data_IF_825336603691
#
_entry.id   IF_825336603691
#
_cell.length_a   1.000
_cell.length_b   1.000
_cell.length_c   1.000
_cell.angle_alpha   90.00
_cell.angle_beta   90.00
_cell.angle_gamma   90.00
#
_symmetry.space_group_name_H-M   'P 1'
#
loop_
_entity.id
_entity.type
_entity.pdbx_description
1 polymer ?
#
# COMPACT_ATOMS: atom_id res chain seq x y z
N UNK A 1 -11.62 29.94 4.67
CA UNK A 1 -11.45 28.26 3.95
C UNK A 1 -10.15 28.04 3.19
N UNK A 2 -9.51 27.06 3.58
CA UNK A 2 -8.23 27.19 3.27
C UNK A 2 -8.68 25.21 2.47
N UNK A 3 -8.10 25.23 1.19
CA UNK A 3 -8.07 23.89 0.42
C UNK A 3 -6.91 23.32 0.03
N UNK A 4 -6.59 22.15 0.15
CA UNK A 4 -5.62 21.03 -0.51
C UNK A 4 -6.60 19.63 -1.22
N UNK A 5 -5.64 19.72 -2.08
CA UNK A 5 -5.59 18.35 -2.59
C UNK A 5 -4.61 17.58 -3.10
N UNK A 6 -4.92 16.37 -2.65
CA UNK A 6 -3.38 15.65 -2.93
C UNK A 6 -3.99 14.26 -3.62
N UNK A 7 -3.50 13.73 -5.09
CA UNK A 7 -3.63 12.49 -5.36
C UNK A 7 -2.25 11.42 -4.50
N UNK A 8 -2.52 10.14 -4.19
CA UNK A 8 -1.47 9.30 -3.49
C UNK A 8 -1.49 7.81 -3.94
N UNK A 9 -0.70 7.03 -4.54
CA UNK A 9 -0.90 6.45 -5.23
C UNK A 9 -0.77 4.94 -3.99
N UNK A 10 -1.66 4.06 -4.40
CA UNK A 10 -1.40 2.53 -3.71
C UNK A 10 0.04 2.03 -4.25
N UNK A 11 0.37 0.78 -3.19
CA UNK A 11 1.86 0.22 -2.91
C UNK A 11 1.63 -1.00 -3.27
N UNK A 12 2.46 -2.29 -4.17
CA UNK A 12 2.19 -3.17 -3.76
C UNK A 12 3.93 -4.16 -2.84
N UNK A 13 3.59 -4.71 -1.90
CA UNK A 13 4.52 -5.21 -1.08
C UNK A 13 4.95 -6.30 -1.56
N UNK A 14 6.70 -6.38 -1.54
CA UNK A 14 7.61 -7.55 -2.38
C UNK A 14 7.74 -8.11 -1.09
N UNK A 15 8.60 -7.49 0.12
CA UNK A 15 8.47 -8.52 1.58
C UNK A 15 7.18 -8.05 2.41
N UNK A 16 6.18 -8.93 2.76
CA UNK A 16 5.37 -8.57 3.34
C UNK A 16 5.24 -8.17 4.17
N UNK A 17 4.11 -7.10 4.62
CA UNK A 17 4.35 -6.31 6.23
C UNK A 17 2.86 -7.63 6.49
N UNK A 18 3.33 -7.92 7.77
CA UNK A 18 2.01 -8.56 8.19
C UNK A 18 2.28 -8.80 9.98
N UNK A 19 1.77 -8.78 10.58
CA UNK A 19 2.17 -8.30 12.44
C UNK A 19 2.17 -7.15 12.57
N UNK A 20 1.64 -6.52 13.94
CA UNK A 20 2.37 -5.60 14.49
C UNK A 20 2.08 -5.16 15.54
N UNK A 21 3.03 -3.94 16.24
CA UNK A 21 3.32 -3.76 17.45
C UNK A 21 2.13 -2.67 17.57
N UNK A 22 2.17 -1.78 19.19
CA UNK A 22 1.65 -0.88 19.56
C UNK A 22 1.19 0.05 18.41
N UNK A 23 0.78 0.93 18.21
CA UNK A 23 0.64 2.09 17.20
C UNK A 23 0.95 2.18 15.81
N UNK A 24 0.18 0.87 15.54
CA UNK A 24 1.02 0.42 14.51
C UNK A 24 2.25 0.22 13.41
N UNK A 25 3.15 0.23 14.29
CA UNK A 25 4.45 0.16 14.48
C UNK A 25 4.57 -1.50 13.33
N UNK A 26 5.51 -1.92 13.08
CA UNK A 26 5.35 -3.24 11.88
C UNK A 26 6.62 -4.11 12.91
N UNK A 27 6.07 -5.07 12.65
CA UNK A 27 6.61 -6.25 13.32
C UNK A 27 8.01 -7.39 12.68
N UNK A 28 7.96 -6.86 11.16
CA UNK A 28 9.37 -7.26 10.22
C UNK A 28 9.42 -5.72 9.58
N UNK A 29 10.40 -5.49 8.61
CA UNK A 29 10.77 -4.55 7.81
C UNK A 29 10.10 -5.02 6.37
N UNK A 30 9.71 -4.26 5.67
CA UNK A 30 8.89 -4.38 4.30
C UNK A 30 9.74 -3.95 3.12
N UNK A 31 9.59 -4.10 2.13
CA UNK A 31 9.66 -3.24 1.09
C UNK A 31 8.57 -3.51 -0.12
N UNK A 32 8.04 -2.44 -0.60
CA UNK A 32 6.76 -2.15 -1.93
C UNK A 32 7.50 -1.06 -2.69
N UNK A 33 7.10 -1.26 -3.71
CA UNK A 33 6.89 -0.40 -4.62
C UNK A 33 5.54 0.33 -5.14
N UNK A 34 5.36 1.70 -5.70
CA UNK A 34 4.05 2.60 -5.72
C UNK A 34 3.80 2.22 -7.06
N UNK A 35 2.31 2.08 -7.45
CA UNK A 35 1.29 1.67 -8.61
C UNK A 35 0.98 3.23 -9.07
N UNK A 36 1.85 3.40 -10.05
CA UNK A 36 1.16 4.42 -11.24
C UNK A 36 -0.28 5.13 -11.19
N UNK A 37 -0.87 3.78 -11.61
CA UNK A 37 -2.58 4.28 -11.76
C UNK A 37 -3.38 3.38 -10.93
N UNK A 38 -3.06 3.01 -9.82
CA UNK A 38 -3.77 2.90 -8.64
C UNK A 38 -3.57 4.06 -8.02
N UNK A 39 -4.65 5.05 -7.71
CA UNK A 39 -4.32 6.32 -7.18
C UNK A 39 -5.61 7.05 -6.29
N UNK A 40 -5.88 7.32 -5.01
CA UNK A 40 -6.82 7.72 -4.20
C UNK A 40 -6.21 9.27 -4.47
N UNK A 41 -7.52 10.48 -4.60
CA UNK A 41 -7.42 11.63 -4.56
C UNK A 41 -8.27 12.15 -3.36
N UNK A 42 -7.75 12.89 -2.35
CA UNK A 42 -8.35 13.43 -1.22
C UNK A 42 -8.31 14.85 -1.38
N UNK A 43 -8.80 15.44 -1.47
CA UNK A 43 -9.76 16.76 -0.98
C UNK A 43 -10.22 17.31 0.40
N UNK A 44 -9.17 18.66 1.11
CA UNK A 44 -9.31 18.78 2.32
C UNK A 44 -10.18 20.38 2.09
N UNK A 45 -11.57 20.84 2.90
CA UNK A 45 -11.73 21.94 2.77
C UNK A 45 -11.45 22.49 4.33
N UNK A 46 -11.05 22.84 4.92
CA UNK A 46 -10.78 23.63 6.29
C UNK A 46 -11.58 25.09 6.03
N UNK A 47 -12.66 24.83 6.84
CA UNK A 47 -13.47 26.12 7.77
C UNK A 47 -13.37 26.35 9.21
N UNK A 48 -12.85 27.69 9.65
CA UNK A 48 -12.82 28.04 10.79
C UNK A 48 -14.02 28.07 10.97
N UNK A 49 -14.36 27.73 12.59
CA UNK A 49 -15.54 27.43 13.58
C UNK A 49 -15.83 28.80 14.26
N UNK A 50 -17.04 29.55 14.39
CA UNK A 50 -16.69 30.51 15.04
C UNK A 50 -17.39 30.02 16.41
N UNK A 51 -17.88 28.83 16.91
CA UNK A 51 -17.98 27.75 18.05
C UNK A 51 -16.92 27.89 18.80
N UNK A 52 -16.72 28.32 20.30
CA UNK A 52 -15.51 27.98 20.92
C UNK A 52 -15.56 26.27 21.42
N UNK A 53 -16.40 25.91 20.51
CA UNK A 53 -16.31 23.93 20.80
C UNK A 53 -14.67 23.44 20.97
N UNK A 54 -14.19 22.85 21.66
CA UNK A 54 -13.03 22.41 21.48
C UNK A 54 -13.59 20.77 20.95
N UNK A 55 -13.81 20.45 19.82
CA UNK A 55 -13.95 19.24 19.32
C UNK A 55 -13.71 19.18 17.84
N UNK A 56 -13.16 17.87 17.71
CA UNK A 56 -12.71 17.54 15.75
C UNK A 56 -14.50 17.49 15.06
N UNK A 57 -14.45 18.31 13.91
CA UNK A 57 -15.84 18.49 13.55
C UNK A 57 -15.30 18.10 11.76
N UNK A 58 -15.93 17.16 11.41
CA UNK A 58 -16.04 16.62 9.80
C UNK A 58 -17.13 16.03 9.40
N UNK A 59 -17.01 16.18 8.20
CA UNK A 59 -18.21 15.52 7.19
C UNK A 59 -17.52 14.89 6.20
N UNK A 60 -17.65 13.37 5.77
CA UNK A 60 -16.66 13.03 4.76
C UNK A 60 -17.35 11.93 3.64
N UNK A 61 -17.00 12.52 2.49
CA UNK A 61 -17.44 11.42 1.21
C UNK A 61 -16.43 11.31 0.37
N UNK A 62 -17.48 10.15 -0.25
CA UNK A 62 -16.51 8.79 -0.91
C UNK A 62 -17.04 8.86 -1.85
N UNK A 63 -16.77 8.99 -3.22
CA UNK A 63 -16.98 9.28 -4.44
C UNK A 63 -18.58 9.90 -4.41
N UNK A 64 -18.48 11.10 -4.34
CA UNK A 64 -19.70 12.29 -3.80
C UNK A 64 -20.74 11.98 -2.87
N UNK A 65 -20.59 10.48 -2.18
CA UNK A 65 -21.82 9.94 -1.74
C UNK A 65 -21.11 10.15 0.14
N UNK A 66 -22.21 10.74 0.53
CA UNK A 66 -21.64 10.84 2.48
C UNK A 66 -21.62 9.17 2.80
N UNK A 67 -20.40 9.16 3.57
CA UNK A 67 -19.98 7.54 3.87
C UNK A 67 -19.44 7.96 5.76
N UNK A 68 -20.71 7.65 6.36
CA UNK A 68 -20.41 7.54 7.42
C UNK A 68 -19.68 6.42 8.12
N UNK A 69 -19.27 5.29 7.81
CA UNK A 69 -18.64 4.38 8.12
C UNK A 69 -17.24 4.55 7.95
N UNK A 70 -16.84 5.51 6.37
CA UNK A 70 -15.44 6.13 6.99
C UNK A 70 -15.16 7.03 7.33
N UNK A 71 -16.31 8.20 7.78
CA UNK A 71 -16.46 9.04 8.34
C UNK A 71 -15.93 8.96 9.84
N UNK A 72 -16.23 7.71 10.28
CA UNK A 72 -15.91 7.14 11.78
C UNK A 72 -14.38 6.33 11.87
N UNK A 73 -13.88 6.06 10.61
CA UNK A 73 -12.58 5.82 10.98
C UNK A 73 -11.73 6.64 11.21
N UNK A 74 -12.05 7.87 10.08
CA UNK A 74 -11.47 9.11 9.89
C UNK A 74 -11.35 9.83 11.20
N UNK A 75 -12.72 9.92 11.53
CA UNK A 75 -12.47 10.69 12.28
C UNK A 75 -11.77 9.97 14.08
N UNK A 76 -11.64 8.71 13.88
CA UNK A 76 -10.80 8.05 15.13
C UNK A 76 -9.17 8.33 14.57
N UNK A 77 -8.84 8.74 13.22
CA UNK A 77 -7.73 8.67 13.18
C UNK A 77 -7.12 10.11 13.45
N UNK A 78 -8.24 11.02 13.23
CA UNK A 78 -7.91 12.70 13.28
C UNK A 78 -7.84 12.99 14.87
N UNK A 79 -8.47 12.26 15.93
CA UNK A 79 -8.11 12.47 17.37
C UNK A 79 -6.85 11.96 17.55
N UNK A 80 -6.42 10.99 17.06
CA UNK A 80 -4.71 10.99 16.97
C UNK A 80 -4.17 11.80 16.74
N UNK A 81 -3.81 12.28 15.94
CA UNK A 81 -3.12 13.07 14.87
C UNK A 81 -2.95 14.73 15.50
N UNK A 82 -4.41 14.95 16.15
CA UNK A 82 -4.97 16.00 16.71
C UNK A 82 -3.97 16.65 18.01
N UNK A 83 -2.77 15.51 18.35
CA UNK A 83 -2.03 15.82 19.45
C UNK A 83 -0.89 16.62 18.31
N UNK A 84 -0.46 16.61 17.42
CA UNK A 84 0.05 18.02 16.70
C UNK A 84 -0.06 18.45 15.95
N UNK A 85 -1.71 18.37 15.61
CA UNK A 85 -2.07 19.23 14.47
C UNK A 85 -3.58 19.81 15.55
N UNK A 86 -3.19 20.79 16.35
CA UNK A 86 -4.12 21.22 17.08
C UNK A 86 -5.09 22.34 17.17
N UNK A 87 -4.63 22.64 15.39
CA UNK A 87 -5.62 23.86 14.90
C UNK A 87 -6.62 22.94 14.31
N UNK A 88 -6.98 21.55 14.25
CA UNK A 88 -8.02 20.67 14.31
C UNK A 88 -9.24 21.04 15.31
N UNK A 89 -9.11 21.62 16.23
CA UNK A 89 -10.18 21.44 17.48
C UNK A 89 -10.99 23.27 16.37
N UNK A 90 -10.40 23.78 16.34
CA UNK A 90 -10.71 25.39 15.73
C UNK A 90 -11.56 25.11 13.99
N UNK A 91 -11.09 24.23 13.61
CA UNK A 91 -11.90 24.12 11.83
C UNK A 91 -12.84 22.45 11.81
N UNK A 92 -13.81 22.71 11.14
CA UNK A 92 -14.42 21.92 10.60
C UNK A 92 -13.69 21.63 9.19
N UNK A 93 -13.52 20.00 9.40
CA UNK A 93 -12.81 19.38 7.84
C UNK A 93 -13.79 18.88 6.78
N UNK A 94 -14.81 19.39 5.30
CA UNK A 94 -14.80 19.09 4.32
C UNK A 94 -14.29 17.81 3.87
N UNK A 95 -14.21 16.51 3.73
CA UNK A 95 -13.44 15.71 3.20
C UNK A 95 -13.80 14.78 2.08
N UNK A 96 -13.39 14.85 1.07
CA UNK A 96 -13.64 14.62 0.01
C UNK A 96 -12.74 13.34 -0.98
N UNK A 97 -13.20 12.38 -0.84
CA UNK A 97 -11.87 10.91 -1.66
C UNK A 97 -12.51 10.54 -2.90
N UNK A 98 -11.83 9.97 -3.82
CA UNK A 98 -11.97 8.99 -4.87
C UNK A 98 -11.10 8.30 -5.10
N UNK A 99 -10.89 7.09 -5.82
CA UNK A 99 -10.45 6.40 -6.40
C UNK A 99 -10.19 6.00 -8.07
N UNK A 100 -8.79 5.92 -8.81
CA UNK A 100 -9.02 5.42 -10.24
C UNK A 100 -9.38 3.72 -9.80
N UNK A 101 -9.68 3.10 -9.21
CA UNK A 101 -9.65 1.70 -8.96
C UNK A 101 -10.61 1.19 -7.89
N UNK A 102 -11.35 0.31 -8.48
CA UNK A 102 -12.32 -0.21 -7.18
C UNK A 102 -12.28 -0.20 -6.11
N UNK A 103 -13.07 0.13 -5.05
CA UNK A 103 -12.87 -0.15 -3.97
C UNK A 103 -12.96 -1.60 -3.20
N UNK A 104 -12.26 -2.15 -2.04
CA UNK A 104 -12.53 -3.20 -2.18
C UNK A 104 -11.84 -4.49 -2.89
N UNK A 105 -11.48 -3.96 -4.27
CA UNK A 105 -10.64 -4.74 -5.16
C UNK A 105 -9.53 -5.50 -4.14
N UNK A 106 -9.03 -5.16 -2.99
CA UNK A 106 -7.61 -6.47 -2.80
C UNK A 106 -6.27 -4.63 -3.21
N UNK A 107 -6.26 -3.91 -3.65
CA UNK A 107 -5.56 -2.88 -4.51
C UNK A 107 -5.11 -1.73 -2.98
N UNK A 108 -5.12 -2.56 -1.92
CA UNK A 108 -4.92 -1.75 -0.57
C UNK A 108 -5.32 -0.10 -0.39
N UNK A 109 -6.57 0.21 -0.80
CA UNK A 109 -7.27 1.48 -1.29
C UNK A 109 -6.92 2.12 0.34
N UNK A 110 -6.28 1.62 1.43
CA UNK A 110 -6.01 2.16 2.60
C UNK A 110 -4.88 2.84 2.69
N UNK A 111 -4.05 2.30 1.96
CA UNK A 111 -2.93 2.72 2.24
C UNK A 111 -2.72 4.22 0.88
N UNK A 112 -3.43 4.23 -0.16
CA UNK A 112 -3.26 5.58 -0.72
C UNK A 112 -4.61 6.60 -0.13
N UNK A 113 -5.16 6.46 0.35
CA UNK A 113 -6.11 6.89 1.23
C UNK A 113 -5.41 8.07 2.44
N UNK A 114 -5.20 6.70 2.95
CA UNK A 114 -4.48 7.40 4.73
C UNK A 114 -3.35 8.27 3.87
N UNK A 115 -2.35 7.81 3.15
CA UNK A 115 -1.13 8.83 2.79
C UNK A 115 -1.85 10.29 2.00
N UNK A 116 -2.91 10.12 1.34
CA UNK A 116 -3.22 11.29 0.26
C UNK A 116 -3.95 12.34 1.92
N UNK A 117 -4.39 11.69 2.56
CA UNK A 117 -4.97 12.37 3.58
C UNK A 117 -4.02 13.36 4.70
N UNK A 118 -3.38 12.02 5.00
CA UNK A 118 -1.95 12.76 5.88
C UNK A 118 -1.03 14.16 4.89
N UNK A 119 -0.97 13.83 4.01
CA UNK A 119 0.08 14.79 2.54
C UNK A 119 -1.28 16.37 2.67
N UNK A 120 -2.77 16.23 2.43
CA UNK A 120 -3.39 16.90 2.57
C UNK A 120 -3.04 17.73 4.82
N UNK A 121 -3.45 16.82 5.25
CA UNK A 121 -3.08 17.29 6.48
C UNK A 121 -1.88 18.09 6.72
N UNK A 122 -0.69 17.71 6.26
CA UNK A 122 0.49 18.63 6.56
C UNK A 122 0.68 19.72 5.31
N UNK A 123 -0.05 19.68 4.57
CA UNK A 123 -0.26 20.58 3.50
C UNK A 123 -0.91 22.02 4.13
N UNK A 124 -2.21 21.94 5.33
CA UNK A 124 -3.14 22.68 5.79
C UNK A 124 -2.43 23.62 6.98
N UNK A 125 -1.67 22.32 7.70
CA UNK A 125 -0.49 22.55 8.56
C UNK A 125 0.09 23.47 8.24
N UNK A 126 0.74 23.75 7.08
CA UNK A 126 1.73 24.92 6.60
C UNK A 126 1.09 25.77 6.58
N UNK A 127 -0.34 25.78 5.99
CA UNK A 127 -0.93 27.23 5.95
C UNK A 127 -1.51 27.86 6.92
N UNK A 128 -2.62 26.77 7.37
CA UNK A 128 -2.70 27.18 8.37
C UNK A 128 -1.80 28.30 9.92
N UNK A 129 -0.92 27.43 10.13
CA UNK A 129 -0.15 27.86 10.88
C UNK A 129 1.40 28.51 10.39
N UNK A 130 1.24 28.78 9.61
CA UNK A 130 2.43 29.61 8.93
C UNK A 130 4.06 29.17 9.47
N UNK A 131 3.83 27.72 10.21
CA UNK A 131 4.83 26.94 10.21
C UNK A 131 5.35 25.83 9.29
N UNK A 132 6.65 26.29 8.64
CA UNK A 132 7.32 25.00 7.84
C UNK A 132 7.66 23.51 8.51
N UNK A 133 7.40 22.81 8.03
CA UNK A 133 7.52 20.85 8.21
C UNK A 133 9.19 21.08 8.22
N UNK A 134 9.83 20.70 8.92
CA UNK A 134 11.14 20.48 8.67
C UNK A 134 11.15 19.66 7.65
N UNK A 135 10.50 18.44 7.47
CA UNK A 135 11.04 17.36 6.71
C UNK A 135 9.06 16.62 6.38
N UNK A 136 8.68 17.32 5.09
CA UNK A 136 6.89 17.56 5.34
C UNK A 136 6.76 15.69 4.65
N UNK A 137 7.34 15.04 4.27
CA UNK A 137 7.22 13.82 3.26
C UNK A 137 7.75 13.02 4.64
N UNK A 138 8.65 13.32 5.47
CA UNK A 138 9.12 12.13 6.46
C UNK A 138 7.65 11.94 7.52
N UNK A 139 7.11 13.46 8.13
CA UNK A 139 6.02 14.04 8.95
C UNK A 139 5.01 13.09 8.01
N UNK A 140 4.51 13.43 6.98
CA UNK A 140 3.39 12.82 6.06
C UNK A 140 3.03 11.35 6.36
N UNK A 141 4.25 10.28 6.00
CA UNK A 141 4.95 9.01 6.20
C UNK A 141 4.37 8.90 8.00
N UNK A 142 4.95 9.16 8.72
CA UNK A 142 4.58 8.77 10.00
C UNK A 142 3.14 9.11 10.28
N UNK A 143 2.30 10.50 10.41
CA UNK A 143 0.64 10.47 10.03
C UNK A 143 0.02 8.95 9.47
N UNK A 144 0.52 8.63 8.08
CA UNK A 144 -0.16 8.11 7.01
C UNK A 144 0.05 6.55 7.28
N UNK A 145 0.77 6.34 8.04
CA UNK A 145 1.02 5.19 8.93
C UNK A 145 0.26 4.92 10.34
N UNK A 146 -0.34 5.78 11.05
CA UNK A 146 -1.17 5.52 12.19
C UNK A 146 -2.51 5.52 11.77
N UNK A 147 -3.06 5.79 10.13
CA UNK A 147 -4.27 5.57 9.63
C UNK A 147 -4.57 3.95 9.34
N UNK A 148 -3.01 3.44 8.45
CA UNK A 148 -2.92 2.48 7.88
C UNK A 148 -1.69 1.72 7.67
N UNK A 149 -0.91 1.45 8.25
CA UNK A 149 0.12 0.88 8.68
C UNK A 149 1.22 0.55 7.03
N UNK A 150 1.09 0.15 6.15
CA UNK A 150 0.97 0.39 4.76
C UNK A 150 1.09 1.85 4.01
N UNK A 151 0.34 2.77 4.70
CA UNK A 151 0.09 4.27 4.18
C UNK A 151 1.44 4.96 4.02
N UNK A 152 2.35 4.65 4.99
CA UNK A 152 3.49 5.47 5.33
C UNK A 152 4.18 5.10 3.87
N UNK A 153 4.67 4.16 3.08
CA UNK A 153 5.02 3.81 1.85
C UNK A 153 4.64 4.45 0.84
N UNK A 154 3.23 5.00 0.70
CA UNK A 154 2.36 5.94 0.00
C UNK A 154 2.84 6.97 -0.42
N UNK A 155 3.37 7.50 0.55
CA UNK A 155 4.09 9.15 0.41
C UNK A 155 5.53 9.23 -0.28
N UNK A 156 5.72 8.06 -1.15
CA UNK A 156 6.53 8.58 -1.96
C UNK A 156 6.54 7.73 -3.22
N UNK A 157 6.88 8.28 -4.04
CA UNK A 157 7.36 7.10 -5.09
C UNK A 157 8.24 6.14 -5.78
N UNK A 158 8.49 5.16 -6.53
CA UNK A 158 8.87 4.09 -6.71
C UNK A 158 9.30 3.04 -5.38
N UNK A 159 10.41 2.81 -5.27
CA UNK A 159 10.75 1.60 -4.40
C UNK A 159 11.00 2.30 -2.45
N UNK A 160 10.12 1.73 -1.62
CA UNK A 160 9.70 2.32 -0.50
C UNK A 160 10.07 1.59 0.78
N UNK A 161 10.92 1.71 1.78
CA UNK A 161 11.36 0.20 2.99
C UNK A 161 10.66 0.87 3.89
N UNK A 162 9.94 0.22 4.89
CA UNK A 162 9.32 0.36 5.96
C UNK A 162 9.99 -0.77 6.97
N UNK A 163 10.16 0.05 8.28
CA UNK A 163 10.65 -0.87 9.43
C UNK A 163 12.43 -0.80 9.21
N UNK A 164 13.21 -1.45 10.41
CA UNK A 164 14.78 -0.67 10.52
C UNK A 164 15.68 -2.28 9.60
N UNK A 165 15.97 -1.66 9.29
CA UNK A 165 17.18 -3.04 8.60
C UNK A 165 18.84 -2.27 8.43
N UNK A 166 19.97 -3.32 8.80
CA UNK A 166 21.19 -2.63 8.72
C UNK A 166 21.61 -1.93 7.25
N UNK A 167 21.40 -2.42 6.15
CA UNK A 167 21.81 -1.78 5.25
C UNK A 167 21.79 -0.46 4.99
N UNK A 168 20.19 0.00 5.49
CA UNK A 168 19.91 1.40 5.07
C UNK A 168 19.93 2.08 6.63
N UNK A 169 20.66 3.33 7.07
CA UNK A 169 20.83 3.95 7.59
C UNK A 169 19.75 4.94 8.45
N UNK A 170 19.29 5.26 7.48
CA UNK A 170 18.25 5.98 7.76
C UNK A 170 16.67 5.28 7.79
N UNK A 171 16.64 3.91 7.89
CA UNK A 171 15.60 3.52 8.21
C UNK A 171 14.73 3.34 9.79
N UNK A 172 13.63 3.31 9.22
CA UNK A 172 12.66 3.79 10.59
C UNK A 172 11.16 2.58 10.62
N UNK A 173 10.90 2.30 12.06
CA UNK A 173 10.15 1.95 12.33
C UNK A 173 8.85 2.76 12.22
N UNK A 174 8.90 4.19 12.23
CA UNK A 174 8.23 5.15 12.65
C UNK A 174 7.44 5.86 10.76
N UNK A 175 8.35 5.77 10.17
CA UNK A 175 7.70 6.07 9.10
C UNK A 175 8.79 5.70 7.69
N UNK A 176 8.67 5.57 6.18
CA UNK A 176 8.88 4.78 5.37
C UNK A 176 9.90 5.84 4.55
N UNK A 177 11.32 4.91 3.85
CA UNK A 177 12.04 5.89 2.91
C UNK A 177 12.08 4.98 2.00
N UNK A 178 12.71 6.04 0.88
CA UNK A 178 12.70 6.10 -0.64
C UNK A 178 14.40 5.38 -0.84
N UNK A 179 14.27 4.33 -1.65
CA UNK A 179 15.32 3.65 -1.74
C UNK A 179 15.94 3.76 -3.22
N UNK A 180 15.29 4.20 -4.39
CA UNK A 180 15.15 4.26 -5.30
C UNK A 180 17.06 4.41 -6.05
N UNK A 181 17.73 5.15 -5.19
CA UNK A 181 18.75 5.21 -5.06
C UNK A 181 19.53 3.72 -5.73
N UNK A 182 19.46 3.06 -4.99
CA UNK A 182 19.58 1.50 -4.31
C UNK A 182 19.28 0.91 -5.77
N UNK A 183 18.17 1.17 -6.74
CA UNK A 183 18.00 0.29 -7.25
C UNK A 183 18.49 0.18 -8.82
N UNK A 184 18.81 -1.10 -9.46
CA UNK A 184 19.50 -1.32 -10.58
C UNK A 184 18.18 -0.74 -11.82
N UNK A 185 19.07 -0.79 -12.68
CA UNK A 185 17.83 0.01 -13.56
C UNK A 185 17.08 -1.37 -14.53
N UNK A 186 17.38 -2.16 -14.37
CA UNK A 186 16.48 -3.44 -14.55
C UNK A 186 14.93 -3.41 -13.86
N UNK A 187 14.74 -2.72 -12.51
CA UNK A 187 13.82 -3.09 -11.81
C UNK A 187 13.38 -1.90 -11.75
N UNK A 188 13.65 -0.61 -12.58
CA UNK A 188 13.17 1.02 -12.61
C UNK A 188 11.90 0.76 -13.36
N UNK A 189 11.96 0.22 -14.43
CA UNK A 189 10.79 -0.15 -15.47
C UNK A 189 10.19 -1.26 -14.72
N UNK A 190 9.31 -1.74 -14.31
CA UNK A 190 8.55 -2.92 -13.63
C UNK A 190 6.94 -2.28 -14.06
N UNK A 191 6.27 -3.71 -14.93
CA UNK A 191 4.80 -3.56 -14.96
C UNK A 191 4.21 -4.33 -13.86
N UNK A 192 3.11 -3.92 -13.43
CA UNK A 192 2.13 -5.07 -12.51
C UNK A 192 0.87 -4.72 -13.28
N UNK A 193 0.27 -6.00 -13.50
CA UNK A 193 -1.01 -6.37 -14.13
C UNK A 193 -1.88 -7.01 -13.03
N UNK A 194 -2.58 -6.17 -12.50
CA UNK A 194 -3.35 -6.74 -10.86
C UNK A 194 -4.46 -7.63 -11.67
N UNK A 195 -4.50 -8.97 -11.93
CA UNK A 195 -5.33 -9.57 -12.18
C UNK A 195 -6.49 -10.01 -11.03
N UNK A 196 -7.83 -9.40 -11.54
CA UNK A 196 -8.80 -9.51 -10.31
C UNK A 196 -9.97 -10.91 -10.11
N UNK A 197 -9.50 -11.90 -9.09
CA UNK A 197 -10.06 -12.95 -9.17
C UNK A 197 -11.27 -12.45 -8.19
N UNK A 198 -11.27 -11.79 -7.38
CA UNK A 198 -12.89 -11.69 -6.36
C UNK A 198 -12.79 -10.55 -6.46
N UNK A 199 -14.07 -9.58 -6.74
CA UNK A 199 -14.20 -8.38 -6.50
C UNK A 199 -15.28 -8.58 -5.39
N UNK A 200 -14.77 -7.93 -4.06
CA UNK A 200 -15.64 -7.44 -3.01
C UNK A 200 -15.10 -7.80 -1.55
N UNK A 201 -15.82 -7.25 -0.45
CA UNK A 201 -15.58 -7.40 0.69
C UNK A 201 -14.50 -8.91 0.90
N UNK A 202 -14.04 -8.42 1.88
CA UNK A 202 -12.80 -10.16 1.96
C UNK A 202 -13.67 -10.30 3.57
N UNK A 203 -13.26 -11.75 3.45
CA UNK A 203 -13.78 -12.67 4.86
C UNK A 203 -13.57 -12.21 5.76
N UNK A 204 -11.93 -12.19 6.18
CA UNK A 204 -11.27 -11.60 7.11
C UNK A 204 -10.50 -9.81 6.53
N UNK A 205 -10.65 -9.07 7.70
CA UNK A 205 -10.23 -8.23 7.02
C UNK A 205 -8.48 -7.99 7.84
N UNK A 206 -7.79 -7.16 7.02
CA UNK A 206 -6.43 -7.02 7.22
C UNK A 206 -6.03 -6.85 8.73
N UNK A 207 -6.92 -5.93 8.86
CA UNK A 207 -6.68 -5.57 10.91
C UNK A 207 -6.80 -6.80 11.89
N UNK A 208 -7.60 -7.80 11.38
CA UNK A 208 -8.16 -8.91 12.01
C UNK A 208 -7.27 -9.65 11.57
N UNK A 209 -6.84 -10.24 10.35
CA UNK A 209 -5.70 -11.09 10.03
C UNK A 209 -4.12 -10.89 10.54
N UNK A 210 -4.11 -9.22 10.93
CA UNK A 210 -2.77 -9.29 11.64
C UNK A 210 -2.65 -9.42 12.85
N UNK A 211 -4.12 -8.94 13.81
CA UNK A 211 -4.35 -10.22 14.90
C UNK A 211 -4.19 -11.37 14.95
N UNK A 212 -4.74 -12.05 14.08
CA UNK A 212 -4.53 -13.64 14.69
C UNK A 212 -2.87 -14.03 14.16
N UNK A 213 -2.37 -13.19 13.56
CA UNK A 213 -0.84 -13.50 13.67
C UNK A 213 -0.24 -13.50 15.34
N UNK A 214 -0.24 -12.86 16.20
CA UNK A 214 -0.39 -12.27 17.24
C UNK A 214 0.13 -13.22 18.11
N UNK A 215 -0.72 -14.55 18.07
CA UNK A 215 -0.41 -15.39 18.70
C UNK A 215 -0.12 -17.28 17.93
N UNK A 216 0.07 -16.75 16.70
CA UNK A 216 0.67 -18.00 15.60
C UNK A 216 2.05 -18.14 15.88
N UNK A 217 1.98 -19.96 16.09
CA UNK A 217 3.37 -20.29 16.78
C UNK A 217 4.69 -19.93 16.00
N UNK A 218 4.33 -19.58 14.29
CA UNK A 218 5.49 -19.47 13.47
C UNK A 218 5.75 -17.84 13.29
N UNK A 219 5.01 -17.13 14.48
CA UNK A 219 5.07 -15.87 13.98
C UNK A 219 6.31 -15.08 13.98
N UNK A 220 7.28 -15.31 15.52
CA UNK A 220 8.49 -14.93 15.36
C UNK A 220 9.31 -15.34 14.22
N UNK A 221 9.47 -16.48 13.98
CA UNK A 221 9.96 -17.07 12.59
C UNK A 221 9.81 -16.26 11.42
N UNK A 222 8.78 -16.03 11.38
CA UNK A 222 8.46 -15.23 9.88
C UNK A 222 8.71 -13.92 10.14
N UNK A 223 8.49 -13.08 11.16
CA UNK A 223 9.32 -11.60 11.49
C UNK A 223 11.05 -12.06 11.29
N UNK A 224 11.55 -12.55 11.53
CA UNK A 224 13.13 -12.89 11.27
C UNK A 224 12.89 -13.31 9.93
N UNK A 225 12.65 -13.85 8.97
CA UNK A 225 12.64 -14.62 7.61
C UNK A 225 12.67 -13.17 6.73
N UNK A 226 11.35 -12.27 7.57
CA UNK A 226 10.49 -11.12 6.91
C UNK A 226 12.02 -10.29 6.62
N UNK A 227 12.38 -10.06 7.39
CA UNK A 227 13.87 -9.15 8.01
C UNK A 227 14.90 -9.59 7.40
N UNK A 228 15.52 -10.97 7.24
CA UNK A 228 16.60 -11.49 6.40
C UNK A 228 15.90 -10.84 5.06
N UNK A 229 14.70 -11.42 4.98
CA UNK A 229 14.26 -11.03 3.42
C UNK A 229 14.46 -9.94 2.64
N UNK A 230 14.52 -9.01 3.51
CA UNK A 230 14.16 -7.27 3.20
C UNK A 230 16.08 -7.23 3.13
N UNK A 231 16.77 -7.60 3.50
CA UNK A 231 17.87 -7.08 3.32
C UNK A 231 18.56 -8.01 2.07
N UNK A 232 18.03 -9.18 2.12
CA UNK A 232 18.62 -10.06 0.71
C UNK A 232 17.80 -8.95 -0.81
N UNK A 233 16.53 -8.89 -0.29
CA UNK A 233 16.06 -8.14 -1.42
C UNK A 233 16.69 -6.82 -1.92
N UNK A 234 16.81 -5.67 -0.73
CA UNK A 234 17.80 -5.00 -1.02
C UNK A 234 19.24 -5.29 -1.94
N UNK A 235 19.76 -6.67 -1.32
CA UNK A 235 20.65 -7.10 -2.70
C UNK A 235 20.68 -7.15 -3.97
N UNK A 236 19.47 -7.81 -3.83
CA UNK A 236 18.85 -8.51 -5.10
C UNK A 236 18.34 -6.85 -6.62
N UNK A 237 18.14 -6.41 -5.59
CA UNK A 237 17.32 -4.81 -6.66
C UNK A 237 19.06 -3.77 -6.51
N UNK A 238 20.14 -4.40 -5.88
CA UNK A 238 21.37 -3.38 -5.84
C UNK A 238 22.12 -4.44 -7.49
N UNK A 239 21.86 -5.83 -7.21
CA UNK A 239 22.20 -6.39 -8.18
C UNK A 239 22.00 -6.53 -9.67
N UNK A 240 20.23 -6.51 -9.83
CA UNK A 240 19.69 -6.53 -10.96
C UNK A 240 19.57 -7.59 -11.44
N UNK A 241 19.62 -8.87 -10.43
CA UNK A 241 19.27 -10.88 -10.35
C UNK A 241 17.88 -10.82 -10.42
N UNK A 242 16.85 -10.83 -11.55
CA UNK A 242 15.82 -10.57 -11.52
C UNK A 242 14.96 -12.01 -11.27
N UNK A 243 15.69 -13.37 -11.45
CA UNK A 243 15.82 -14.39 -10.80
C UNK A 243 15.27 -14.61 -9.69
N UNK A 244 16.55 -14.22 -8.74
CA UNK A 244 16.53 -14.42 -7.37
C UNK A 244 15.35 -13.42 -6.90
N UNK A 245 14.81 -12.51 -7.62
CA UNK A 245 13.76 -11.31 -7.10
C UNK A 245 12.76 -12.02 -7.65
N UNK A 246 12.39 -13.03 -8.39
CA UNK A 246 11.29 -13.72 -8.89
C UNK A 246 10.77 -15.42 -7.91
N UNK A 247 11.92 -15.60 -7.37
CA UNK A 247 11.97 -16.36 -6.28
C UNK A 247 11.85 -15.73 -4.98
N UNK A 248 12.16 -15.23 -4.37
CA UNK A 248 12.09 -14.13 -3.14
C UNK A 248 10.62 -13.59 -2.66
N UNK A 249 10.40 -12.96 -3.78
CA UNK A 249 8.77 -11.98 -4.38
C UNK A 249 7.60 -13.21 -4.24
N UNK A 250 7.59 -14.34 -4.68
CA UNK A 250 6.93 -15.52 -4.98
C UNK A 250 6.81 -16.26 -3.94
N UNK A 251 7.74 -16.60 -3.17
CA UNK A 251 7.62 -17.01 -1.40
C UNK A 251 7.48 -16.56 -0.60
N UNK A 252 7.51 -15.13 -0.25
CA UNK A 252 6.98 -13.78 0.32
C UNK A 252 5.30 -14.06 0.21
N UNK A 253 5.14 -14.09 -1.06
CA UNK A 253 3.59 -13.98 -1.08
C UNK A 253 3.11 -15.44 -0.60
N UNK A 254 3.61 -16.87 -0.98
CA UNK A 254 2.91 -17.63 -0.50
C UNK A 254 2.96 -18.09 1.05
N UNK A 255 4.58 -17.50 1.68
CA UNK A 255 4.36 -17.82 2.87
C UNK A 255 3.48 -16.95 3.70
N UNK A 256 2.75 -15.62 3.39
CA UNK A 256 2.17 -15.07 3.57
C UNK A 256 0.70 -15.22 4.01
N UNK A 257 0.09 -16.75 2.75
CA UNK A 257 -0.99 -17.13 2.89
C UNK A 257 -1.34 -18.75 3.40
N UNK A 258 0.03 -18.90 3.44
CA UNK A 258 0.41 -20.09 4.64
C UNK A 258 0.57 -19.70 5.76
N UNK A 259 0.54 -19.38 6.20
CA UNK A 259 0.51 -18.30 7.69
C UNK A 259 -1.01 -17.93 8.04
N UNK A 260 -1.83 -17.47 6.91
CA UNK A 260 -3.49 -17.37 6.90
C UNK A 260 -3.97 -19.07 7.31
N UNK A 261 -3.56 -19.65 6.54
CA UNK A 261 -4.30 -21.08 6.40
C UNK A 261 -3.94 -21.77 7.39
N UNK A 262 -2.91 -21.34 8.25
CA UNK A 262 -2.18 -22.50 9.31
C UNK A 262 -2.40 -21.40 10.58
N UNK A 263 -3.22 -20.32 10.98
CA UNK A 263 -3.27 -19.49 12.11
C UNK A 263 -4.21 -20.22 12.46
N UNK A 264 -4.34 -19.96 14.53
CA UNK A 264 -5.15 -20.47 15.31
C UNK A 264 -6.71 -20.50 14.97
N UNK A 265 -7.22 -19.53 14.30
CA UNK A 265 -8.28 -19.79 13.56
C UNK A 265 -7.88 -19.11 11.81
N UNK A 266 -7.62 -20.62 11.39
CA UNK A 266 -7.63 -20.65 10.16
C UNK A 266 -8.70 -19.82 8.78
N UNK A 267 -7.95 -19.27 7.93
CA UNK A 267 -8.42 -18.84 6.95
C UNK A 267 -8.19 -18.66 5.57
N UNK A 268 -8.92 -18.61 4.46
CA UNK A 268 -8.56 -18.91 2.95
C UNK A 268 -9.00 -18.00 2.20
N UNK A 269 -7.77 -17.28 1.43
CA UNK A 269 -7.97 -15.65 0.52
C UNK A 269 -7.83 -16.25 -0.33
N UNK A 270 -7.42 -16.80 -0.84
CA UNK A 270 -6.96 -17.74 -2.39
C UNK A 270 -8.14 -18.75 -2.81
N UNK A 271 -8.03 -18.33 -3.90
CA UNK A 271 -9.24 -19.11 -4.76
C UNK A 271 -8.88 -20.00 -5.60
N UNK A 272 -9.82 -20.89 -5.59
CA UNK A 272 -8.94 -21.93 -7.22
C UNK A 272 -8.58 -21.37 -8.45
N UNK A 273 -9.05 -19.85 -8.86
CA UNK A 273 -8.34 -19.71 -10.01
C UNK A 273 -7.44 -18.68 -9.49
N UNK A 274 -6.98 -18.31 -8.12
CA UNK A 274 -5.84 -17.73 -7.99
C UNK A 274 -4.85 -18.64 -8.27
N UNK A 275 -4.99 -20.03 -7.58
CA UNK A 275 -3.62 -21.20 -7.99
C UNK A 275 -3.90 -21.20 -9.14
N UNK A 276 -5.14 -21.49 -10.16
CA UNK A 276 -4.38 -21.54 -11.90
C UNK A 276 -4.05 -20.72 -11.98
N UNK A 277 -4.45 -19.63 -11.86
CA UNK A 277 -3.20 -18.21 -12.25
C UNK A 277 -1.82 -18.63 -12.24
N UNK A 278 -1.20 -19.11 -11.30
CA UNK A 278 -0.05 -18.94 -10.16
C UNK A 278 0.46 -20.39 -10.99
N UNK A 279 -0.35 -21.40 -11.52
CA UNK A 279 0.38 -22.53 -11.95
C UNK A 279 0.32 -22.17 -13.40
N UNK A 280 -0.38 -21.31 -14.13
CA UNK A 280 -0.02 -21.11 -15.36
C UNK A 280 1.14 -20.23 -16.19
N UNK A 281 1.37 -19.22 -14.60
CA UNK A 281 2.45 -18.28 -14.90
C UNK A 281 3.76 -18.72 -14.89
N UNK A 282 3.84 -19.88 -13.99
CA UNK A 282 4.87 -20.63 -14.24
C UNK A 282 5.16 -21.61 -14.91
N UNK A 283 4.05 -22.40 -15.58
CA UNK A 283 4.36 -22.68 -16.92
C UNK A 283 4.85 -21.80 -18.00
N UNK A 284 4.33 -21.13 -18.04
CA UNK A 284 4.36 -19.83 -19.16
C UNK A 284 5.91 -19.54 -19.20
N UNK A 285 6.31 -19.14 -17.85
CA UNK A 285 8.07 -18.66 -17.91
C UNK A 285 8.88 -19.53 -17.83
N UNK A 286 8.17 -20.94 -17.70
CA UNK A 286 9.59 -22.03 -17.89
C UNK A 286 9.57 -22.48 -19.38
N UNK A 287 8.58 -22.23 -19.85
CA UNK A 287 8.38 -22.74 -21.71
C UNK A 287 8.99 -21.45 -22.33
N UNK A 288 9.02 -19.91 -21.56
CA UNK A 288 8.96 -19.01 -22.38
C UNK A 288 10.39 -17.91 -22.32
N UNK A 289 10.93 -18.64 -20.70
CA UNK A 289 12.14 -17.86 -19.83
C UNK A 289 11.77 -16.29 -20.16
N UNK A 290 10.84 -15.91 -20.46
CA UNK A 290 10.05 -14.65 -19.75
C UNK A 290 10.34 -14.08 -18.23
N UNK A 291 10.82 -12.62 -18.20
CA UNK A 291 11.01 -12.18 -16.52
C UNK A 291 9.68 -11.57 -16.52
N UNK A 292 9.08 -12.83 -15.31
CA UNK A 292 7.70 -12.34 -15.21
C UNK A 292 7.50 -13.44 -13.89
N UNK A 293 6.77 -12.31 -12.99
CA UNK A 293 6.74 -13.34 -11.74
C UNK A 293 5.05 -13.07 -11.11
N UNK A 294 4.61 -13.44 -9.65
CA UNK A 294 3.49 -13.00 -9.38
C UNK A 294 3.71 -12.59 -8.09
N UNK A 295 3.20 -11.94 -7.38
CA UNK A 295 2.97 -11.29 -5.85
C UNK A 295 1.19 -10.94 -5.63
N UNK A 296 0.95 -11.64 -3.84
CA UNK A 296 0.01 -11.46 -3.59
C UNK A 296 -0.32 -10.64 -2.59
N UNK A 297 -1.04 -9.69 -2.02
CA UNK A 297 -1.77 -9.36 -1.16
C UNK A 297 -2.70 -10.00 -0.08
N UNK A 298 -3.17 -10.13 0.72
CA UNK A 298 -4.14 -10.27 1.92
C UNK A 298 -5.62 -10.52 1.08
N UNK A 299 -5.52 -10.95 0.16
CA UNK A 299 -6.82 -11.17 -0.97
C UNK A 299 -6.39 -12.27 -1.99
N UNK A 300 -7.44 -12.86 -3.01
CA UNK A 300 -7.73 -13.54 -3.61
C UNK A 300 -7.12 -12.99 -5.37
N UNK A 301 -6.65 -11.78 -5.73
CA UNK A 301 -6.39 -11.02 -6.45
C UNK A 301 -4.80 -10.99 -6.71
N UNK A 302 -4.07 -11.48 -8.17
CA UNK A 302 -2.88 -11.79 -8.22
C UNK A 302 -2.14 -10.19 -8.92
N UNK A 303 -1.16 -9.80 -8.18
CA UNK A 303 -0.50 -9.16 -9.04
C UNK A 303 0.96 -9.86 -9.48
N UNK A 304 0.60 -9.18 -11.12
CA UNK A 304 1.08 -10.30 -12.23
C UNK A 304 2.64 -8.89 -12.76
N UNK A 305 3.81 -9.31 -11.62
CA UNK A 305 5.05 -8.28 -12.26
C UNK A 305 5.68 -8.75 -13.35
N UNK A 306 6.43 -8.18 -14.17
CA UNK A 306 7.00 -8.16 -15.18
C UNK A 306 8.14 -7.07 -15.60
N UNK A 307 9.14 -7.61 -16.35
CA UNK A 307 10.17 -6.53 -16.41
C UNK A 307 9.16 -5.81 -18.06
N UNK A 308 9.64 -4.27 -18.14
CA UNK A 308 9.34 -3.93 -19.28
C UNK A 308 9.74 -4.46 -20.98
N UNK A 309 10.85 -4.98 -20.76
CA UNK A 309 11.17 -5.96 -22.41
C UNK A 309 10.25 -6.75 -22.43
N UNK A 310 9.36 -7.34 -21.71
CA UNK A 310 8.96 -8.63 -21.75
C UNK A 310 7.23 -7.94 -21.80
N UNK A 311 7.04 -6.70 -21.87
CA UNK A 311 5.88 -6.25 -21.55
C UNK A 311 4.27 -6.79 -22.27
N UNK A 312 4.91 -6.67 -23.52
CA UNK A 312 3.92 -6.93 -24.63
C UNK A 312 3.44 -8.30 -24.90
N UNK A 313 4.38 -9.23 -24.74
CA UNK A 313 4.43 -10.53 -24.29
C UNK A 313 3.33 -11.10 -23.60
N UNK A 314 3.68 -10.58 -22.24
CA UNK A 314 2.93 -10.79 -20.83
C UNK A 314 1.77 -10.28 -21.23
N UNK A 315 1.55 -9.19 -21.84
CA UNK A 315 -0.13 -8.72 -21.90
C UNK A 315 -0.83 -9.66 -23.11
N UNK A 316 -0.40 -10.40 -24.16
CA UNK A 316 -0.81 -11.65 -24.84
C UNK A 316 -0.93 -12.32 -23.84
N UNK A 317 -0.24 -13.35 -23.72
CA UNK A 317 -0.65 -13.74 -22.16
C UNK A 317 -1.80 -13.87 -21.40
N UNK A 318 -1.96 -12.54 -20.79
CA UNK A 318 -2.52 -12.17 -19.64
C UNK A 318 -4.16 -12.39 -20.79
N UNK A 319 -4.48 -11.68 -22.06
CA UNK A 319 -5.90 -11.95 -22.83
C UNK A 319 -6.06 -13.14 -23.24
N UNK A 320 -5.10 -13.86 -23.42
CA UNK A 320 -5.33 -15.19 -24.14
C UNK A 320 -5.58 -16.03 -22.81
N UNK A 321 -4.80 -16.37 -21.72
CA UNK A 321 -4.73 -17.34 -21.08
C UNK A 321 -5.01 -17.00 -19.51
N UNK A 322 -5.36 -15.79 -19.26
CA UNK A 322 -5.17 -15.14 -18.05
C UNK A 322 -6.51 -14.91 -17.46
N UNK A 323 -6.99 -13.82 -18.44
CA UNK A 323 -8.79 -13.31 -18.76
C UNK A 323 -9.73 -14.05 -18.14
N UNK A 324 -9.63 -15.39 -18.64
CA UNK A 324 -11.07 -15.82 -17.98
C UNK A 324 -10.82 -16.89 -16.50
N UNK A 325 -10.01 -16.22 -15.91
CA UNK A 325 -9.35 -16.69 -14.33
C UNK A 325 -10.36 -15.41 -13.99
N UNK A 326 -10.02 -14.47 -14.54
CA UNK A 326 -10.33 -12.94 -13.55
C UNK A 326 -12.54 -12.60 -13.91
N UNK A 327 -12.68 -12.56 -12.70
CA UNK A 327 -13.85 -11.66 -12.68
C UNK A 327 -14.55 -10.96 -14.00
N UNK A 328 -15.51 -11.31 -14.48
CA UNK A 328 -16.28 -10.72 -15.55
C UNK A 328 -14.69 -10.23 -16.47
N UNK A 329 -13.53 -11.05 -16.31
CA UNK A 329 -12.45 -10.38 -17.33
C UNK A 329 -11.67 -9.31 -16.68
N UNK A 330 -12.12 -8.84 -15.34
CA UNK A 330 -11.56 -7.51 -15.07
C UNK A 330 -9.63 -7.83 -14.65
N UNK A 331 -8.70 -6.59 -15.31
CA UNK A 331 -8.02 -6.54 -14.68
C UNK A 331 -7.07 -5.05 -14.94
N UNK A 332 -6.31 -4.87 -14.54
CA UNK A 332 -5.47 -3.44 -14.46
C UNK A 332 -4.36 -3.64 -14.43
N UNK A 333 -3.98 -2.59 -15.82
CA UNK A 333 -2.17 -2.44 -15.39
C UNK A 333 -1.66 -1.00 -15.16
N UNK A 334 -0.57 -1.44 -14.37
CA UNK A 334 0.49 -0.51 -13.52
C UNK A 334 1.37 -0.74 -14.19
N UNK A 335 2.78 0.67 -13.47
CA UNK A 335 4.22 0.42 -13.49
C UNK A 335 4.17 1.39 -12.41
N UNK A 336 5.08 1.18 -11.72
CA UNK A 336 6.01 1.97 -10.69
C UNK A 336 5.18 3.49 -11.17
N UNK A 337 5.23 3.82 -9.68
CA UNK A 337 4.32 4.98 -9.64
C UNK A 337 5.56 5.89 -9.53
N UNK A 338 5.47 7.28 -9.63
CA UNK A 338 6.43 8.72 -9.27
C UNK A 338 6.15 9.01 -7.87
N UNK A 339 5.06 8.42 -7.47
CA UNK A 339 4.59 9.09 -6.22
C UNK A 339 3.30 9.79 -6.08
N UNK A 340 3.49 10.65 -4.49
CA UNK A 340 1.77 11.66 -4.60
C UNK A 340 2.33 12.96 -5.48
N UNK A 341 1.27 13.56 -5.67
CA UNK A 341 1.79 14.96 -6.16
C UNK A 341 0.26 15.90 -5.33
N UNK A 342 0.28 17.25 -5.49
CA UNK A 342 0.09 18.28 -4.89
C UNK A 342 -1.18 18.46 -5.98
N UNK A 343 -2.43 18.12 -6.15
CA UNK A 343 -2.96 19.11 -7.40
C UNK A 343 -3.42 20.28 -6.65
N UNK A 344 -2.98 21.40 -7.38
CA UNK A 344 -3.30 22.98 -7.23
C UNK A 344 -4.77 23.17 -8.03
N UNK A 345 -5.95 23.83 -7.25
CA UNK A 345 -6.92 23.99 -7.92
C UNK A 345 -6.63 25.51 -8.45
N UNK A 346 -7.07 25.50 -10.10
CA UNK A 346 -7.21 26.81 -10.63
C UNK A 346 -7.97 27.74 -10.23
#
# INVERSE_FOLDING_TARGET
MTTNTWQSPSNIALVKYWGKKGNQLPANSSISFSLNNALTTTTIEAQYKESNVNEISISFYFENEKNEIFEAKIFTYLEKVAIDFTWLYQYHLTIYSSNTFPHSSGIASSASAFSALALCLCSLHEEITSNQLLNFYETASYWARIGSGSACRSVYGGYNLWGKTPSIAKSSEEYAVNVDECIHPNFKSLNDTILIVEKGKKAVSSSQGHALLKEHPFAQLRYDIANQNTEKLLSILYSGDFDSFTRLVESEALMLHALMMTSPTPFILVKPNTLAIIEKIWDFRNQTQTELLFTLDAGANVHLISSDKHNEQVQQFVKNELIGYCQNGLYFCNTIGNGPFKINNA
#
